data_IF_709169198837
#
_entry.id   IF_709169198837
#
_cell.length_a   1.000
_cell.length_b   1.000
_cell.length_c   1.000
_cell.angle_alpha   90.00
_cell.angle_beta   90.00
_cell.angle_gamma   90.00
#
_symmetry.space_group_name_H-M   'P 1'
#
loop_
_entity.id
_entity.type
_entity.pdbx_description
1 polymer ?
#
# COMPACT_ATOMS: atom_id res chain seq x y z
N UNK A 1 -0.42 11.86 -17.44
CA UNK A 1 1.19 11.51 -17.21
C UNK A 1 1.59 10.19 -16.10
N UNK A 2 1.69 9.62 -16.91
CA UNK A 2 1.85 7.81 -15.49
C UNK A 2 2.91 8.26 -14.62
N UNK A 3 2.65 7.40 -13.10
CA UNK A 3 4.13 7.16 -12.29
C UNK A 3 5.38 6.84 -12.64
N UNK A 4 5.95 6.73 -12.11
CA UNK A 4 7.51 6.76 -12.42
C UNK A 4 7.19 4.54 -12.55
N UNK A 5 6.27 4.44 -12.16
CA UNK A 5 6.52 2.40 -11.84
C UNK A 5 4.93 2.16 -12.14
N UNK A 6 4.62 1.08 -13.61
CA UNK A 6 3.50 0.31 -13.43
C UNK A 6 2.81 -0.75 -11.67
N UNK A 7 4.00 -0.77 -11.13
CA UNK A 7 4.15 -1.89 -9.54
C UNK A 7 3.58 -0.68 -8.23
N UNK A 8 3.30 -1.54 -7.72
CA UNK A 8 3.64 -0.62 -6.78
C UNK A 8 5.11 -0.13 -5.92
N UNK A 9 4.48 1.08 -5.03
CA UNK A 9 5.60 1.54 -4.44
C UNK A 9 5.25 2.47 -3.62
N UNK A 10 6.86 2.93 -2.58
CA UNK A 10 6.19 3.70 -1.21
C UNK A 10 6.23 2.55 0.04
N UNK A 11 5.02 3.18 0.73
CA UNK A 11 4.97 2.26 2.14
C UNK A 11 4.61 0.55 1.75
N UNK A 12 3.36 0.85 0.92
CA UNK A 12 2.86 -0.04 0.59
C UNK A 12 3.90 -1.13 0.17
N UNK A 13 4.39 -0.97 -0.76
CA UNK A 13 5.72 -1.56 -1.36
C UNK A 13 6.60 -2.16 0.16
N UNK A 14 6.99 -1.20 0.45
CA UNK A 14 7.74 -1.55 2.31
C UNK A 14 6.90 -3.26 2.33
N UNK A 15 5.88 -3.14 3.21
CA UNK A 15 4.84 -3.62 3.38
C UNK A 15 4.65 -5.35 3.00
N UNK A 16 5.05 -4.91 1.53
CA UNK A 16 4.74 -6.73 0.87
C UNK A 16 5.82 -7.29 1.20
N UNK A 17 6.95 -6.85 1.32
CA UNK A 17 8.41 -7.32 1.93
C UNK A 17 7.75 -8.78 2.78
N UNK A 18 7.00 -8.45 3.98
CA UNK A 18 7.08 -9.38 5.15
C UNK A 18 5.88 -10.16 4.31
N UNK A 19 6.12 -11.37 4.09
CA UNK A 19 5.16 -12.53 3.44
C UNK A 19 5.68 -13.52 4.00
N UNK A 20 5.25 -15.06 4.35
CA UNK A 20 5.31 -16.01 4.90
C UNK A 20 6.93 -15.96 5.61
N UNK A 21 7.97 -16.01 4.25
CA UNK A 21 9.01 -16.43 3.99
C UNK A 21 10.40 -15.10 3.88
N UNK A 22 9.55 -14.31 4.84
CA UNK A 22 10.54 -12.81 4.65
C UNK A 22 12.07 -12.86 5.51
N UNK A 23 11.73 -13.79 6.28
CA UNK A 23 12.83 -14.35 7.29
C UNK A 23 14.09 -14.75 6.84
N UNK A 24 14.42 -15.24 5.12
CA UNK A 24 15.60 -15.66 4.59
C UNK A 24 15.78 -14.20 3.95
N UNK A 25 14.91 -13.19 3.48
CA UNK A 25 15.98 -12.01 3.54
C UNK A 25 16.75 -11.14 3.57
N UNK A 26 16.21 -11.25 5.48
CA UNK A 26 17.19 -10.57 6.67
C UNK A 26 17.26 -11.32 7.85
N UNK A 27 18.06 -11.02 8.83
CA UNK A 27 17.40 -11.34 10.07
C UNK A 27 16.48 -10.93 10.83
N UNK A 28 16.66 -9.63 10.56
CA UNK A 28 15.68 -8.45 11.25
C UNK A 28 14.56 -7.90 10.25
N UNK A 29 13.90 -7.25 10.45
CA UNK A 29 13.05 -6.54 9.42
C UNK A 29 13.75 -5.55 9.04
N UNK A 30 14.23 -4.82 9.91
CA UNK A 30 15.17 -3.80 9.30
C UNK A 30 15.89 -3.97 7.72
N UNK A 31 16.76 -5.13 7.91
CA UNK A 31 17.78 -5.94 7.60
C UNK A 31 17.21 -6.21 5.59
N UNK A 32 15.49 -6.74 6.09
CA UNK A 32 15.17 -6.72 4.86
C UNK A 32 14.60 -5.91 4.46
N UNK A 33 14.04 -4.82 4.94
CA UNK A 33 14.04 -3.11 4.43
C UNK A 33 15.19 -2.78 3.63
N UNK A 34 16.17 -3.10 4.43
CA UNK A 34 17.29 -2.22 3.76
C UNK A 34 18.33 -3.01 2.39
N UNK A 35 17.92 -4.56 2.43
CA UNK A 35 18.36 -5.44 1.51
C UNK A 35 17.67 -4.95 0.13
N UNK A 36 15.93 -5.21 0.05
CA UNK A 36 15.03 -4.29 -0.61
C UNK A 36 15.70 -3.28 -1.43
N UNK A 37 15.76 -2.22 -0.52
CA UNK A 37 16.23 -0.88 -0.79
C UNK A 37 17.42 -0.77 -1.62
N UNK A 38 18.42 -1.32 -1.16
CA UNK A 38 19.77 -1.49 -1.77
C UNK A 38 19.57 -2.02 -3.08
N UNK A 39 18.90 -2.85 -3.75
CA UNK A 39 18.61 -3.15 -4.92
C UNK A 39 17.74 -2.57 -5.72
N UNK A 40 17.20 -1.56 -5.31
CA UNK A 40 15.65 -0.83 -5.52
C UNK A 40 16.17 0.72 -6.62
N UNK A 41 15.09 0.49 -7.31
CA UNK A 41 15.64 2.07 -7.95
C UNK A 41 15.67 3.62 -6.99
N UNK A 42 16.34 4.71 -7.62
CA UNK A 42 15.91 5.94 -6.46
C UNK A 42 14.20 6.38 -6.23
N UNK A 43 13.93 6.21 -7.27
CA UNK A 43 12.35 6.72 -7.28
C UNK A 43 11.69 6.02 -6.34
N UNK A 44 12.06 4.25 -5.90
CA UNK A 44 11.56 3.62 -5.29
C UNK A 44 11.72 4.26 -4.20
N UNK A 45 13.03 4.46 -3.37
CA UNK A 45 13.88 4.86 -1.73
C UNK A 45 13.00 6.36 -2.07
N UNK A 46 12.76 7.28 -3.02
CA UNK A 46 12.32 8.30 -2.76
C UNK A 46 10.41 8.34 -2.59
N UNK A 47 10.35 7.48 -3.28
CA UNK A 47 8.24 7.29 -2.54
C UNK A 47 8.41 6.48 -1.07
N UNK A 48 9.06 5.58 -0.56
CA UNK A 48 9.09 5.18 0.54
C UNK A 48 9.41 5.79 1.60
N UNK A 49 10.55 6.90 1.65
CA UNK A 49 10.75 8.05 2.11
C UNK A 49 9.56 9.11 2.24
N UNK A 50 8.95 9.54 1.11
CA UNK A 50 7.93 10.21 1.51
C UNK A 50 6.78 10.08 2.32
N UNK A 51 6.17 8.99 1.83
CA UNK A 51 5.22 8.33 2.31
C UNK A 51 5.51 8.12 3.90
N UNK A 52 6.50 7.67 4.47
CA UNK A 52 7.08 6.97 5.61
C UNK A 52 6.76 8.10 6.73
N UNK A 53 7.47 9.66 5.95
CA UNK A 53 7.19 11.05 6.51
C UNK A 53 5.77 11.23 7.02
N UNK A 54 5.20 11.42 5.62
CA UNK A 54 4.19 11.29 5.92
C UNK A 54 2.77 10.88 6.92
N UNK A 55 3.03 9.59 6.82
CA UNK A 55 2.81 8.57 7.87
C UNK A 55 2.97 9.11 9.03
N UNK A 56 4.59 9.50 9.39
CA UNK A 56 5.04 9.73 10.61
C UNK A 56 4.65 11.35 11.30
N UNK A 57 4.17 11.85 10.52
CA UNK A 57 3.86 13.41 10.89
C UNK A 57 2.48 14.10 11.09
N UNK A 58 1.53 13.14 10.59
CA UNK A 58 0.33 12.86 10.56
C UNK A 58 -0.80 12.09 11.38
N UNK A 59 0.22 10.51 11.79
CA UNK A 59 -0.49 10.03 12.73
C UNK A 59 0.20 9.41 13.60
N UNK A 60 -0.76 9.30 14.72
CA UNK A 60 -0.07 8.75 16.28
C UNK A 60 0.34 7.26 15.57
N UNK A 61 1.35 6.78 16.99
CA UNK A 61 2.06 5.48 16.50
C UNK A 61 1.38 3.88 16.51
N UNK A 62 -0.11 4.62 17.53
CA UNK A 62 -1.04 3.24 17.28
C UNK A 62 -1.71 3.09 16.10
N UNK A 63 -1.90 3.74 15.78
CA UNK A 63 -2.53 3.63 14.36
C UNK A 63 -1.19 3.53 12.96
N UNK A 64 -0.37 4.13 13.07
CA UNK A 64 0.80 3.45 12.25
C UNK A 64 0.95 1.74 12.42
N UNK A 65 1.01 1.41 13.34
CA UNK A 65 0.99 -0.20 14.45
C UNK A 65 0.17 -0.60 13.24
N UNK A 66 -1.32 -0.08 13.33
CA UNK A 66 -2.63 -0.95 12.83
C UNK A 66 -2.39 -0.85 11.09
N UNK A 67 -1.78 0.19 10.66
CA UNK A 67 -1.37 0.13 9.20
C UNK A 67 -0.47 -0.60 8.58
N UNK A 68 0.45 -0.48 9.22
CA UNK A 68 1.92 -1.54 9.10
C UNK A 68 1.47 -2.80 9.28
N UNK A 69 0.67 -3.19 10.47
CA UNK A 69 0.03 -4.78 9.96
C UNK A 69 -0.50 -5.09 8.91
N UNK A 70 -2.05 -4.18 8.41
CA UNK A 70 -2.84 -4.37 7.95
C UNK A 70 -2.12 -4.71 6.35
N UNK A 71 -1.16 -3.43 6.17
CA UNK A 71 -0.20 -3.86 4.52
C UNK A 71 0.68 -5.08 4.55
N UNK A 72 0.49 -5.64 5.60
CA UNK A 72 1.69 -6.62 5.77
C UNK A 72 1.51 -8.39 6.10
N UNK A 73 1.57 -9.29 5.48
CA UNK A 73 0.95 -10.55 5.85
C UNK A 73 1.60 -11.00 6.82
N UNK A 74 2.49 -11.09 7.24
CA UNK A 74 3.54 -11.94 8.36
C UNK A 74 4.39 -10.32 8.87
N UNK A 75 4.01 -9.06 8.76
CA UNK A 75 4.69 -8.58 9.96
C UNK A 75 5.39 -8.79 11.21
N UNK A 76 6.84 -8.82 11.48
CA UNK A 76 7.40 -8.81 12.48
C UNK A 76 6.08 -7.91 13.49
N UNK A 77 5.99 -8.74 14.50
CA UNK A 77 5.79 -8.35 15.95
C UNK A 77 6.08 -6.69 16.18
N UNK A 78 5.64 -5.85 16.74
CA UNK A 78 6.11 -4.69 17.31
C UNK A 78 6.47 -5.01 18.35
N UNK A 79 6.56 -5.97 19.09
CA UNK A 79 7.24 -6.10 20.46
C UNK A 79 8.74 -5.43 20.37
N UNK A 80 8.78 -4.42 21.35
CA UNK A 80 10.22 -3.91 21.28
C UNK A 80 10.55 -2.11 20.49
N UNK A 81 9.00 -2.48 19.71
CA UNK A 81 9.23 -1.12 19.24
C UNK A 81 7.69 -0.67 18.41
N UNK A 82 7.87 0.89 18.39
CA UNK A 82 6.47 1.15 18.06
C UNK A 82 5.90 1.40 16.50
N UNK A 83 4.82 1.94 16.32
CA UNK A 83 4.73 2.51 15.10
C UNK A 83 5.29 3.58 14.60
N UNK A 84 5.49 4.52 15.40
CA UNK A 84 6.54 5.80 15.13
C UNK A 84 7.80 5.25 14.79
N UNK A 85 8.75 4.64 16.04
CA UNK A 85 10.22 3.58 15.75
C UNK A 85 10.30 3.50 14.43
N UNK A 86 9.48 2.62 14.10
CA UNK A 86 9.73 1.58 13.08
C UNK A 86 9.61 2.46 11.79
N UNK A 87 8.45 3.41 11.53
CA UNK A 87 8.30 4.30 10.78
C UNK A 87 9.76 5.38 10.56
N UNK A 88 10.27 5.75 11.47
CA UNK A 88 11.24 6.57 11.41
C UNK A 88 12.67 5.96 11.10
N UNK A 89 12.72 4.68 11.02
CA UNK A 89 13.85 3.56 11.04
C UNK A 89 13.59 3.16 9.64
N UNK A 90 12.27 3.06 8.77
CA UNK A 90 12.33 2.90 7.13
C UNK A 90 12.67 4.01 6.64
N UNK A 91 12.51 5.31 7.43
CA UNK A 91 13.26 6.57 6.87
C UNK A 91 14.19 6.70 6.87
N UNK A 92 15.29 6.63 7.81
CA UNK A 92 16.50 6.60 8.15
C UNK A 92 16.79 5.09 7.25
N UNK A 93 16.64 4.23 6.99
CA UNK A 93 17.28 3.76 5.84
C UNK A 93 17.09 3.83 4.37
N UNK A 94 15.90 4.46 4.00
CA UNK A 94 15.72 5.29 2.77
C UNK A 94 17.05 6.17 2.60
N UNK A 95 17.12 7.30 3.81
CA UNK A 95 18.29 8.43 3.83
C UNK A 95 19.53 7.85 3.69
N UNK A 96 20.00 6.95 4.26
CA UNK A 96 21.49 5.89 3.91
C UNK A 96 21.36 5.76 2.91
N UNK A 97 20.34 5.70 2.15
CA UNK A 97 20.43 4.53 0.71
C UNK A 97 20.77 6.16 -0.38
N UNK A 98 19.79 6.75 0.18
CA UNK A 98 19.83 8.03 -0.74
C UNK A 98 20.82 8.79 -0.50
N UNK A 99 21.37 8.51 0.16
CA UNK A 99 22.84 9.67 0.42
C UNK A 99 24.21 9.25 0.27
N UNK A 100 23.73 7.87 -0.16
CA UNK A 100 25.00 6.88 -0.50
C UNK A 100 25.31 7.71 -2.38
N UNK A 101 24.60 8.09 -2.93
CA UNK A 101 24.24 8.28 -3.81
C UNK A 101 24.37 9.94 -4.61
N UNK A 102 25.26 10.62 -5.33
CA UNK A 102 25.34 11.98 -5.82
C UNK A 102 24.03 12.56 -6.56
N UNK A 103 23.75 11.98 -7.94
CA UNK A 103 22.77 12.47 -8.37
C UNK A 103 21.30 11.89 -8.60
N UNK A 104 20.63 11.65 -7.30
CA UNK A 104 19.69 11.07 -6.89
C UNK A 104 18.55 12.60 -7.00
N UNK A 105 17.49 12.36 -8.86
CA UNK A 105 16.68 12.72 -9.15
C UNK A 105 15.40 13.03 -8.50
N UNK A 106 14.78 13.65 -7.99
CA UNK A 106 13.34 14.07 -7.19
C UNK A 106 12.22 13.72 -7.87
N UNK A 107 11.23 13.10 -7.34
CA UNK A 107 10.11 12.81 -7.53
C UNK A 107 9.12 14.14 -8.78
N UNK A 108 8.36 14.04 -9.65
CA UNK A 108 7.53 15.13 -10.37
C UNK A 108 6.69 14.70 -10.94
N UNK A 109 5.63 15.77 -11.01
CA UNK A 109 4.67 15.54 -11.72
C UNK A 109 3.90 14.55 -11.06
N UNK A 110 3.21 13.19 -11.58
CA UNK A 110 2.24 12.16 -11.27
C UNK A 110 2.70 11.51 -10.11
N UNK A 111 4.41 11.41 -10.27
CA UNK A 111 4.84 11.18 -9.23
C UNK A 111 4.74 11.24 -7.33
N UNK A 112 4.08 12.41 -7.83
CA UNK A 112 3.83 13.55 -6.32
C UNK A 112 2.57 13.98 -6.03
N UNK A 113 1.60 13.09 -6.90
CA UNK A 113 0.02 13.27 -6.83
C UNK A 113 -0.57 12.79 -5.29
N UNK A 114 -1.12 13.42 -4.38
CA UNK A 114 -1.40 12.84 -3.63
C UNK A 114 -3.03 12.27 -3.30
N UNK A 115 -3.50 12.19 -4.91
CA UNK A 115 -4.94 12.32 -4.78
C UNK A 115 -6.09 12.53 -3.92
N UNK A 116 -6.00 13.81 -3.50
CA UNK A 116 -6.83 14.81 -2.98
C UNK A 116 -8.61 14.86 -3.65
N UNK A 117 -8.53 14.80 -4.86
CA UNK A 117 -9.50 14.46 -6.21
C UNK A 117 -10.39 13.68 -5.83
N UNK A 118 -9.80 12.42 -5.45
CA UNK A 118 -10.23 11.29 -5.13
C UNK A 118 -10.60 10.54 -3.52
N UNK A 119 -10.82 11.75 -2.66
CA UNK A 119 -10.60 11.66 -1.71
C UNK A 119 -11.84 10.46 -1.03
N UNK A 120 -12.92 11.55 -1.17
CA UNK A 120 -14.40 10.69 -1.12
C UNK A 120 -14.52 9.58 -1.59
N UNK A 121 -14.12 9.15 -2.65
CA UNK A 121 -14.43 7.86 -3.14
C UNK A 121 -13.55 7.10 -2.54
N UNK A 122 -12.05 7.31 -2.30
CA UNK A 122 -11.17 6.09 -1.38
C UNK A 122 -11.90 5.49 -0.30
N UNK A 123 -12.49 7.16 0.55
CA UNK A 123 -13.30 6.79 1.62
C UNK A 123 -13.86 5.60 1.83
N UNK A 124 -14.84 6.23 0.45
CA UNK A 124 -15.61 5.14 0.49
C UNK A 124 -15.87 3.36 0.20
N UNK A 125 -14.73 3.46 -0.81
CA UNK A 125 -14.07 1.95 -0.95
C UNK A 125 -13.80 1.75 0.74
N UNK A 126 -12.83 2.22 1.34
CA UNK A 126 -12.76 1.75 2.45
C UNK A 126 -13.57 1.05 3.49
N UNK A 127 -14.55 2.54 3.15
CA UNK A 127 -15.97 1.56 4.13
C UNK A 127 -16.76 0.76 3.79
N UNK A 128 -16.97 0.46 2.54
CA UNK A 128 -17.60 -0.82 1.70
C UNK A 128 -16.26 -1.81 1.91
N UNK A 129 -15.22 -2.25 2.34
CA UNK A 129 -14.71 -3.41 2.78
C UNK A 129 -14.82 -3.73 4.25
N UNK A 130 -16.37 -4.03 4.65
CA UNK A 130 -16.53 -4.15 5.74
C UNK A 130 -15.93 -5.71 6.55
N UNK A 131 -15.07 -6.82 5.20
CA UNK A 131 -14.46 -7.45 5.76
C UNK A 131 -13.28 -7.61 6.80
N UNK A 132 -12.60 -6.12 6.44
CA UNK A 132 -11.63 -5.93 7.54
C UNK A 132 -12.07 -5.19 8.66
N UNK A 133 -11.20 -5.53 9.59
CA UNK A 133 -11.49 -5.09 10.90
C UNK A 133 -11.91 -3.55 11.09
N UNK A 134 -12.92 -3.51 12.07
CA UNK A 134 -13.16 -1.62 12.19
C UNK A 134 -11.65 -0.94 12.34
N UNK A 135 -11.05 -1.26 13.22
CA UNK A 135 -9.55 -0.67 13.47
C UNK A 135 -8.89 -0.41 12.38
N UNK A 136 -8.55 -1.43 11.62
CA UNK A 136 -7.99 -1.19 10.23
C UNK A 136 -8.38 0.13 9.64
N UNK A 137 -10.06 0.01 9.46
CA UNK A 137 -11.06 0.21 8.38
C UNK A 137 -10.34 2.00 8.86
N UNK A 138 -11.12 2.19 9.96
CA UNK A 138 -10.28 3.31 10.91
C UNK A 138 -9.05 4.04 10.57
N UNK A 139 -8.24 3.64 10.46
CA UNK A 139 -6.86 3.85 10.65
C UNK A 139 -6.38 4.32 9.24
N UNK A 140 -7.05 3.47 7.88
CA UNK A 140 -6.94 3.83 6.70
C UNK A 140 -8.13 5.24 6.58
N UNK A 141 -9.52 5.40 6.84
CA UNK A 141 -9.86 6.55 6.90
C UNK A 141 -9.27 8.00 7.40
N UNK A 142 -8.41 7.37 8.63
CA UNK A 142 -7.49 8.39 9.30
C UNK A 142 -6.70 9.08 8.36
N UNK A 143 -5.73 7.75 7.51
CA UNK A 143 -4.47 7.89 6.49
C UNK A 143 -5.35 8.61 5.17
N UNK A 144 -6.40 8.23 4.93
CA UNK A 144 -6.69 9.06 3.91
C UNK A 144 -7.46 10.78 4.01
N UNK A 145 -7.37 10.94 5.26
CA UNK A 145 -7.82 12.19 5.73
C UNK A 145 -6.93 12.67 6.33
N UNK A 146 -5.40 12.91 6.38
CA UNK A 146 -4.35 13.06 7.02
C UNK A 146 -3.05 13.07 6.69
N UNK A 147 -2.91 12.10 5.76
CA UNK A 147 -1.73 11.94 4.87
C UNK A 147 -2.40 11.97 3.57
N UNK A 148 -2.40 11.47 2.97
CA UNK A 148 -2.92 11.19 1.38
C UNK A 148 -4.08 9.98 1.26
N UNK A 149 -4.74 10.36 -0.05
CA UNK A 149 -5.27 9.44 -0.23
C UNK A 149 -4.91 8.64 -0.96
N UNK A 150 -4.38 8.66 -1.82
CA UNK A 150 -2.91 7.90 -2.92
C UNK A 150 -2.45 6.96 -1.85
N UNK A 151 -1.84 7.19 -0.80
CA UNK A 151 -1.48 6.59 -0.12
C UNK A 151 -2.50 5.23 0.96
N UNK A 152 -3.50 5.68 1.24
CA UNK A 152 -4.43 5.26 2.19
C UNK A 152 -4.99 3.95 0.89
N UNK A 153 -5.63 4.57 -0.23
CA UNK A 153 -5.86 3.48 -1.31
C UNK A 153 -4.68 2.21 -1.24
N UNK A 154 -3.24 2.81 -1.76
CA UNK A 154 -2.63 1.90 -1.99
C UNK A 154 -2.30 0.43 -0.48
N UNK A 155 -2.22 1.40 0.64
CA UNK A 155 -2.32 0.55 1.63
C UNK A 155 -3.68 -0.55 1.55
N UNK A 156 -4.85 -0.20 1.38
CA UNK A 156 -6.16 -0.43 1.10
C UNK A 156 -6.06 -1.80 0.12
N UNK A 157 -5.28 -1.75 -0.90
CA UNK A 157 -5.16 -2.45 -2.27
C UNK A 157 -4.33 -4.16 -1.34
N UNK A 158 -3.55 -3.52 -0.72
CA UNK A 158 -2.41 -4.36 0.28
C UNK A 158 -3.01 -4.90 1.43
N UNK A 159 -4.08 -5.14 2.01
CA UNK A 159 -4.58 -5.22 2.79
C UNK A 159 -5.49 -6.44 2.45
N UNK A 160 -6.18 -6.07 1.02
CA UNK A 160 -7.27 -6.73 0.36
C UNK A 160 -6.63 -8.16 -0.07
N UNK A 161 -5.72 -7.86 -0.79
CA UNK A 161 -4.61 -9.03 -1.30
C UNK A 161 -4.55 -10.22 -0.01
N UNK A 162 -3.59 -9.31 1.22
CA UNK A 162 -3.84 -10.23 2.36
C UNK A 162 -4.58 -10.79 3.21
N UNK A 163 -5.76 -10.63 2.90
CA UNK A 163 -7.24 -10.90 3.53
C UNK A 163 -7.89 -11.79 2.20
N UNK A 164 -7.12 -12.55 2.00
CA UNK A 164 -7.36 -13.57 0.86
C UNK A 164 -8.58 -15.17 0.49
N UNK A 165 -9.35 -14.84 1.97
CA UNK A 165 -10.49 -16.02 2.02
C UNK A 165 -11.49 -14.89 1.80
N UNK A 166 -11.94 -13.96 0.83
CA UNK A 166 -13.32 -12.78 0.34
C UNK A 166 -13.23 -12.72 -0.94
N UNK A 167 -13.61 -12.28 -1.44
CA UNK A 167 -14.09 -12.35 -3.12
C UNK A 167 -14.41 -11.06 -2.88
N UNK A 168 -13.75 -10.07 -4.02
CA UNK A 168 -14.28 -8.71 -4.62
C UNK A 168 -15.50 -8.93 -5.65
N UNK A 169 -16.84 -8.01 -5.49
CA UNK A 169 -17.60 -8.31 -6.36
C UNK A 169 -16.97 -7.63 -7.69
N UNK A 170 -17.54 -7.65 -9.29
CA UNK A 170 -16.85 -6.70 -10.26
C UNK A 170 -16.95 -5.11 -10.03
N UNK A 171 -18.07 -5.15 -9.71
CA UNK A 171 -18.29 -3.89 -9.28
C UNK A 171 -17.72 -3.08 -8.13
N UNK A 172 -17.16 -3.44 -7.44
CA UNK A 172 -16.36 -3.11 -6.20
C UNK A 172 -14.96 -2.85 -7.19
N UNK A 173 -14.54 -4.29 -7.87
CA UNK A 173 -12.93 -4.19 -9.02
C UNK A 173 -13.00 -2.56 -9.62
N UNK A 174 -14.46 -2.80 -10.51
CA UNK A 174 -14.33 -1.50 -11.25
C UNK A 174 -14.45 0.18 -10.90
N UNK A 175 -14.81 -0.09 -9.42
CA UNK A 175 -14.41 1.32 -8.99
C UNK A 175 -13.34 1.75 -8.65
N UNK A 176 -12.44 0.63 -8.12
CA UNK A 176 -10.80 0.35 -7.64
C UNK A 176 -10.01 0.92 -8.82
N UNK A 177 -10.70 0.32 -10.14
CA UNK A 177 -9.92 0.81 -11.13
C UNK A 177 -10.02 1.70 -11.57
N UNK A 178 -11.09 2.61 -11.60
CA UNK A 178 -11.87 4.06 -11.74
C UNK A 178 -10.48 4.95 -10.91
N UNK A 179 -10.51 4.74 -9.43
CA UNK A 179 -10.16 5.75 -8.49
C UNK A 179 -8.48 5.18 -9.12
N UNK A 180 -7.88 4.19 -9.48
CA UNK A 180 -6.76 3.78 -9.95
C UNK A 180 -6.24 4.61 -10.81
N UNK A 181 -7.00 4.63 -11.72
CA UNK A 181 -7.02 5.63 -13.20
C UNK A 181 -6.72 7.24 -13.09
N UNK A 182 -7.73 7.60 -12.06
CA UNK A 182 -7.56 8.75 -11.73
C UNK A 182 -6.50 9.83 -10.98
N UNK A 183 -5.84 8.45 -9.76
CA UNK A 183 -4.15 8.31 -9.19
C UNK A 183 -3.15 7.78 -10.47
N UNK A 184 -2.95 7.83 -11.56
CA UNK A 184 -2.66 7.36 -12.76
C UNK A 184 -1.52 6.41 -12.37
N UNK A 185 -2.17 5.79 -11.23
CA UNK A 185 -1.16 4.15 -11.41
C UNK A 185 -1.35 3.37 -12.95
N UNK A 186 -0.26 2.95 -12.78
CA UNK A 186 -0.12 1.92 -14.11
C UNK A 186 -1.06 0.30 -14.22
N UNK A 187 -0.94 -0.27 -14.98
CA UNK A 187 -1.71 -1.60 -14.82
C UNK A 187 -1.71 -2.13 -13.80
N UNK A 188 -0.44 -2.92 -13.17
CA UNK A 188 -0.08 -3.36 -11.84
C UNK A 188 -0.64 -3.53 -10.81
N UNK A 189 -0.93 -1.92 -10.46
CA UNK A 189 -1.13 -1.53 -9.06
C UNK A 189 -2.86 -2.16 -8.80
N UNK A 190 -3.48 -1.85 -9.84
CA UNK A 190 -4.59 -2.46 -9.26
C UNK A 190 -5.50 -4.11 -9.57
N UNK A 191 -4.87 -4.32 -10.75
CA UNK A 191 -4.63 -5.78 -11.18
C UNK A 191 -4.04 -6.41 -10.38
N UNK A 192 -3.69 -6.66 -9.29
CA UNK A 192 -2.86 -6.91 -7.85
C UNK A 192 -4.09 -7.44 -7.57
N UNK A 193 -5.66 -7.16 -7.08
CA UNK A 193 -6.82 -7.71 -6.48
C UNK A 193 -7.61 -8.09 -7.46
N UNK A 194 -6.87 -8.28 -8.46
CA UNK A 194 -8.17 -8.83 -9.78
C UNK A 194 -8.23 -10.58 -9.90
N UNK A 195 -7.38 -11.50 -9.25
CA UNK A 195 -7.76 -12.37 -8.62
C UNK A 195 -8.78 -13.15 -7.62
N UNK A 196 -9.09 -11.88 -7.15
CA UNK A 196 -10.28 -12.32 -5.78
C UNK A 196 -11.48 -11.47 -6.47
N UNK A 197 -11.44 -11.12 -7.28
CA UNK A 197 -12.85 -11.10 -8.33
C UNK A 197 -13.70 -12.64 -8.59
N UNK A 198 -14.86 -11.85 -8.25
CA UNK A 198 -16.39 -13.26 -8.36
C UNK A 198 -16.29 -13.34 -10.28
N UNK A 199 -15.83 -14.93 -10.11
CA UNK A 199 -16.44 -15.11 -11.85
C UNK A 199 -17.79 -14.80 -11.71
N UNK A 200 -18.14 -13.97 -12.67
CA UNK A 200 -19.82 -14.05 -13.14
C UNK A 200 -20.70 -15.51 -13.26
N UNK A 201 -21.18 -15.81 -12.17
CA UNK A 201 -21.82 -17.24 -12.98
C UNK A 201 -21.97 -17.40 -14.30
N UNK A 202 -22.04 -18.68 -14.95
CA UNK A 202 -22.38 -17.97 -16.76
C UNK A 202 -23.87 -18.38 -16.62
N UNK A 203 -24.38 -18.01 -17.90
CA UNK A 203 -25.88 -17.53 -17.73
C UNK A 203 -26.63 -18.52 -17.57
N UNK A 204 -27.66 -19.07 -16.68
CA UNK A 204 -28.22 -20.24 -17.10
C UNK A 204 -28.83 -20.66 -18.42
N UNK A 205 -28.31 -22.29 -18.59
CA UNK A 205 -28.44 -22.60 -20.02
C UNK A 205 -29.97 -22.82 -19.85
N UNK A 206 -30.61 -22.48 -20.63
CA UNK A 206 -32.51 -22.64 -20.76
C UNK A 206 -32.62 -24.12 -21.58
N UNK A 207 -33.16 -24.89 -20.59
CA UNK A 207 -33.08 -26.36 -20.89
C UNK A 207 -34.14 -26.30 -22.01
N UNK A 208 -33.73 -26.83 -23.31
CA UNK A 208 -34.69 -27.02 -24.24
C UNK A 208 -35.72 -28.21 -24.39
N UNK A 209 -36.74 -27.73 -24.33
CA UNK A 209 -37.85 -28.55 -24.21
C UNK A 209 -38.01 -29.48 -25.43
#
# INVERSE_FOLDING_TARGET
MERFTAFDFGASWVMSFFHQDWTYDGPTAADVVAKHLSESADELALAVRRDARTLLDNLPSETLEVLWNAGAQYMASFEGTSGSEWTRTVIGLCDARLAAKADVRPLTGADTEDGWACQDAVIAEVERAEFLDTEVREALVDCARRCTPDLAFRVLLSTIVNASDRSLSPHQYTRMQAIGSALHYGEFLVDSVEFLVEEEPPPASVPSH
#
